data_IF_262065486748
#
_entry.id   IF_262065486748
#
_cell.length_a   1.000
_cell.length_b   1.000
_cell.length_c   1.000
_cell.angle_alpha   90.00
_cell.angle_beta   90.00
_cell.angle_gamma   90.00
#
_symmetry.space_group_name_H-M   'P 1'
#
loop_
_entity.id
_entity.type
_entity.pdbx_description
1 polymer ?
#
# COMPACT_ATOMS: atom_id res chain seq x y z
N UNK A 1 8.79 20.20 28.99
CA UNK A 1 7.44 20.98 28.40
C UNK A 1 7.59 21.21 27.30
N UNK A 2 7.43 21.98 25.70
CA UNK A 2 7.42 22.94 25.00
C UNK A 2 6.08 23.40 24.99
N UNK A 3 5.82 24.51 25.30
CA UNK A 3 4.76 25.27 25.07
C UNK A 3 4.56 26.44 23.74
N UNK A 4 3.49 25.75 22.73
CA UNK A 4 3.43 26.57 21.10
C UNK A 4 2.44 27.79 21.61
N UNK A 5 2.80 28.98 20.96
CA UNK A 5 1.73 30.12 21.28
C UNK A 5 0.93 30.06 19.68
N UNK A 6 -0.15 29.03 19.96
CA UNK A 6 -0.82 29.19 18.33
C UNK A 6 -1.56 27.73 18.46
N UNK A 7 -2.99 27.93 17.72
CA UNK A 7 -3.47 26.57 17.90
C UNK A 7 -3.15 25.51 16.22
N UNK A 8 -2.23 26.45 15.33
CA UNK A 8 -2.24 26.04 14.53
C UNK A 8 -0.42 25.54 14.07
N UNK A 9 -0.95 24.17 13.35
CA UNK A 9 0.48 23.16 13.26
C UNK A 9 0.51 23.07 11.69
N UNK A 10 1.77 24.27 11.44
CA UNK A 10 1.73 24.15 9.78
C UNK A 10 3.13 22.95 9.98
N UNK A 11 3.21 22.64 8.47
CA UNK A 11 3.79 21.54 8.07
C UNK A 11 5.57 21.79 7.86
N UNK A 12 5.98 23.00 8.25
CA UNK A 12 7.08 23.70 8.48
C UNK A 12 7.99 23.23 10.01
N UNK A 13 6.97 22.80 11.11
CA UNK A 13 7.06 22.32 12.19
C UNK A 13 8.21 20.83 12.22
N UNK A 14 7.87 20.30 11.25
CA UNK A 14 8.18 18.73 10.95
C UNK A 14 9.74 19.02 10.71
N UNK A 15 10.58 19.04 11.46
CA UNK A 15 12.34 18.86 11.25
C UNK A 15 12.71 17.53 10.63
N UNK A 16 13.69 17.35 9.63
CA UNK A 16 13.89 16.47 8.44
C UNK A 16 14.18 15.22 9.56
N UNK A 17 13.90 15.08 10.79
CA UNK A 17 14.21 13.83 11.29
C UNK A 17 13.01 12.93 11.14
N UNK A 18 11.91 12.87 10.26
CA UNK A 18 10.72 12.14 10.07
C UNK A 18 11.09 11.58 9.27
N UNK A 19 12.19 10.51 8.98
CA UNK A 19 12.72 9.34 7.99
C UNK A 19 11.52 8.98 7.46
N UNK A 20 11.52 9.02 6.71
CA UNK A 20 10.63 8.16 5.29
C UNK A 20 10.81 6.97 5.21
N UNK A 21 9.36 5.89 5.25
CA UNK A 21 10.19 4.60 5.03
C UNK A 21 10.82 4.46 3.65
N UNK A 22 11.70 4.43 3.17
CA UNK A 22 12.42 4.08 1.65
C UNK A 22 11.45 3.14 0.81
N UNK A 23 10.32 4.31 0.71
CA UNK A 23 9.43 3.77 -0.49
C UNK A 23 10.03 4.38 -1.60
N UNK A 24 10.46 4.20 -2.76
CA UNK A 24 10.89 4.50 -3.91
C UNK A 24 9.66 5.42 -4.39
N UNK A 25 9.46 6.70 -5.04
CA UNK A 25 8.26 7.09 -5.70
C UNK A 25 8.31 6.12 -6.52
N UNK A 26 7.46 5.28 -6.57
CA UNK A 26 6.87 4.79 -7.96
C UNK A 26 6.30 5.75 -9.08
N UNK A 27 6.86 5.76 -9.76
CA UNK A 27 5.61 6.94 -10.72
C UNK A 27 4.78 6.79 -10.92
N UNK A 28 3.80 7.34 -9.76
CA UNK A 28 2.06 7.49 -10.03
C UNK A 28 2.17 8.61 -11.44
N UNK A 29 2.37 7.89 -12.76
CA UNK A 29 2.27 8.77 -13.56
C UNK A 29 0.34 9.36 -13.52
N UNK A 30 0.33 10.30 -13.51
CA UNK A 30 -1.07 10.68 -13.33
C UNK A 30 -1.71 10.17 -14.15
N UNK A 31 -2.55 9.39 -13.89
CA UNK A 31 -3.74 9.05 -15.06
C UNK A 31 -4.55 9.87 -15.80
N UNK A 32 -4.03 10.31 -17.31
CA UNK A 32 -4.32 11.02 -18.61
C UNK A 32 -6.10 11.10 -17.89
N UNK A 33 -6.77 11.92 -18.41
CA UNK A 33 -8.36 11.44 -18.54
C UNK A 33 -8.88 10.41 -19.40
N UNK A 34 -7.72 9.59 -20.12
CA UNK A 34 -8.01 7.91 -20.81
C UNK A 34 -8.31 7.20 -20.26
N UNK A 35 -7.62 6.87 -19.38
CA UNK A 35 -7.26 5.42 -18.81
C UNK A 35 -8.62 4.94 -17.54
N UNK A 36 -9.84 5.44 -17.56
CA UNK A 36 -10.85 4.73 -16.99
C UNK A 36 -11.25 3.64 -16.93
N UNK A 37 -9.82 2.52 -16.91
CA UNK A 37 -10.14 1.58 -17.16
C UNK A 37 -10.71 0.39 -15.50
N UNK A 38 -11.93 0.16 -15.66
CA UNK A 38 -12.07 -0.60 -13.77
C UNK A 38 -11.17 -1.79 -14.02
N UNK A 39 -10.95 -2.52 -15.20
CA UNK A 39 -9.93 -3.07 -14.81
C UNK A 39 -8.49 -3.31 -14.38
N UNK A 40 -8.15 -1.92 -14.67
CA UNK A 40 -6.43 -1.28 -14.19
C UNK A 40 -6.99 -1.05 -12.90
N UNK A 41 -7.71 -0.24 -12.51
CA UNK A 41 -8.10 -0.02 -11.37
C UNK A 41 -8.23 -1.05 -10.00
N UNK A 42 -8.99 -1.75 -10.49
CA UNK A 42 -9.22 -2.79 -9.92
C UNK A 42 -8.14 -3.67 -9.61
N UNK A 43 -6.90 -3.81 -10.65
CA UNK A 43 -5.54 -4.68 -10.15
C UNK A 43 -4.87 -3.56 -9.22
N UNK A 44 -4.88 -2.87 -9.76
CA UNK A 44 -3.83 -1.57 -8.80
C UNK A 44 -4.70 -1.50 -7.18
N UNK A 45 -6.04 -1.77 -6.84
CA UNK A 45 -6.40 -1.82 -5.76
C UNK A 45 -5.86 -2.83 -5.29
N UNK A 46 -6.36 -3.50 -5.94
CA UNK A 46 -6.05 -5.34 -5.29
C UNK A 46 -4.61 -6.08 -5.14
N UNK A 47 -3.42 -5.27 -6.21
CA UNK A 47 -1.76 -5.30 -5.30
C UNK A 47 -1.91 -5.01 -4.15
N UNK A 48 -2.31 -4.03 -3.84
CA UNK A 48 -1.79 -2.99 -2.71
C UNK A 48 -2.47 -3.50 -1.50
N UNK A 49 -4.07 -4.38 -1.73
CA UNK A 49 -4.05 -4.84 -0.94
C UNK A 49 -3.47 -6.12 0.35
N UNK A 50 -3.10 -7.02 -1.57
CA UNK A 50 -2.34 -7.98 -1.34
C UNK A 50 -1.04 -7.67 -0.50
N UNK A 51 -0.27 -6.48 -0.75
CA UNK A 51 0.88 -7.03 -0.35
C UNK A 51 0.47 -6.25 1.47
N UNK A 52 -0.25 -5.27 1.78
CA UNK A 52 -0.42 -5.15 3.08
C UNK A 52 -1.24 -6.11 3.55
N UNK A 53 -1.86 -7.20 3.11
CA UNK A 53 -2.30 -8.43 3.64
C UNK A 53 -0.90 -9.08 4.54
N UNK A 54 -0.23 -9.55 3.23
CA UNK A 54 0.73 -10.45 3.47
C UNK A 54 2.11 -9.09 4.42
N UNK A 55 2.27 -8.07 4.88
CA UNK A 55 2.86 -7.23 5.49
C UNK A 55 2.12 -7.24 6.93
N UNK A 56 1.30 -7.60 7.20
CA UNK A 56 0.04 -7.32 8.39
C UNK A 56 0.33 -9.00 9.14
N UNK A 57 0.36 -10.12 7.94
CA UNK A 57 0.59 -11.67 8.41
C UNK A 57 1.81 -12.05 8.54
N UNK A 58 3.14 -11.17 8.57
CA UNK A 58 4.10 -11.36 8.11
C UNK A 58 4.53 -12.51 7.37
N UNK A 59 4.03 -12.38 6.47
CA UNK A 59 4.32 -13.34 5.40
C UNK A 59 3.50 -14.54 5.12
N UNK A 60 2.51 -14.70 6.09
CA UNK A 60 1.66 -15.60 6.33
C UNK A 60 0.20 -15.97 5.03
N UNK A 61 0.34 -16.50 4.82
CA UNK A 61 -0.13 -16.77 2.71
C UNK A 61 -1.67 -17.23 3.43
N UNK A 62 -1.99 -18.37 4.37
CA UNK A 62 -3.36 -18.29 4.93
C UNK A 62 -4.30 -17.69 5.39
N UNK A 63 -2.82 -16.79 6.32
CA UNK A 63 -3.50 -15.85 7.37
C UNK A 63 -4.31 -14.42 6.45
N UNK A 64 -3.12 -14.16 5.44
CA UNK A 64 -3.53 -12.69 4.48
C UNK A 64 -4.63 -13.43 3.63
N UNK A 65 -4.84 -14.61 3.05
CA UNK A 65 -6.17 -14.95 2.27
C UNK A 65 -7.47 -14.81 3.37
N UNK A 66 -7.70 -15.08 4.12
CA UNK A 66 -8.74 -14.84 5.37
C UNK A 66 -8.84 -13.17 5.93
N UNK A 67 -7.46 -12.39 6.09
CA UNK A 67 -7.67 -10.71 5.89
C UNK A 67 -8.74 -10.34 5.19
N UNK A 68 -8.55 -10.86 4.06
CA UNK A 68 -8.85 -10.27 2.52
C UNK A 68 -10.28 -10.84 1.77
N UNK A 69 -10.39 -11.57 2.51
CA UNK A 69 -12.31 -12.97 2.34
C UNK A 69 -11.91 -13.56 1.20
N UNK A 70 -11.05 -14.02 0.89
CA UNK A 70 -11.04 -15.01 -0.35
C UNK A 70 -10.33 -16.26 0.14
N UNK A 71 -10.14 -17.21 -0.77
CA UNK A 71 -9.62 -18.19 -0.38
C UNK A 71 -7.99 -17.98 -1.12
N UNK A 72 -7.68 -19.27 -0.39
CA UNK A 72 -5.89 -19.12 -0.30
C UNK A 72 -5.30 -19.13 -1.88
N UNK A 73 -6.11 -20.62 -2.05
CA UNK A 73 -5.91 -20.58 -3.94
C UNK A 73 -5.95 -19.49 -4.88
N UNK A 74 -7.05 -18.59 -4.36
CA UNK A 74 -7.03 -17.16 -5.19
C UNK A 74 -6.00 -16.21 -4.85
N UNK A 75 -5.50 -16.44 -3.47
CA UNK A 75 -4.64 -15.42 -3.02
C UNK A 75 -2.93 -15.71 -4.14
N UNK A 76 -2.84 -17.36 -3.95
CA UNK A 76 -1.46 -17.89 -5.01
C UNK A 76 -1.86 -17.28 -6.20
N UNK A 77 -2.64 -17.41 -7.17
CA UNK A 77 -2.97 -16.73 -8.23
C UNK A 77 -2.43 -15.77 -8.46
N UNK A 78 -3.06 -15.09 -7.57
CA UNK A 78 -2.82 -13.08 -7.80
C UNK A 78 -1.23 -12.83 -7.37
N UNK A 79 -0.88 -13.49 -6.79
CA UNK A 79 0.91 -13.32 -6.22
C UNK A 79 1.52 -14.17 -7.39
N UNK A 80 1.03 -14.49 -8.53
CA UNK A 80 1.64 -15.30 -9.55
C UNK A 80 1.66 -14.37 -10.97
N UNK A 81 0.27 -13.84 -10.51
CA UNK A 81 -0.17 -12.74 -11.99
C UNK A 81 0.20 -11.42 -11.37
N UNK A 82 0.48 -11.33 -10.53
CA UNK A 82 1.28 -9.34 -10.17
C UNK A 82 2.75 -9.79 -9.96
N UNK A 83 3.58 -10.73 -9.94
CA UNK A 83 4.66 -10.86 -9.45
C UNK A 83 4.90 -10.83 -8.38
N UNK A 84 3.93 -10.75 -7.33
CA UNK A 84 4.34 -10.64 -5.83
C UNK A 84 5.15 -11.74 -5.16
N UNK A 85 6.11 -11.88 -4.71
CA UNK A 85 7.22 -12.69 -3.97
C UNK A 85 7.16 -12.32 -2.35
N UNK A 86 6.90 -13.46 -2.09
CA UNK A 86 6.84 -13.69 -0.81
C UNK A 86 7.91 -14.63 -0.04
N UNK A 87 8.60 -13.58 0.43
CA UNK A 87 9.99 -14.41 1.73
C UNK A 87 9.28 -14.92 2.37
#
# INVERSE_FOLDING_TARGET
>A
VILCEGDTITADLFSDKISAPKHAPVPEKPAGPEDLSIKRATAELESRLIRAALERTGGNRTQAAKLLEISTRTLIYKLKDYGIQVD
#
